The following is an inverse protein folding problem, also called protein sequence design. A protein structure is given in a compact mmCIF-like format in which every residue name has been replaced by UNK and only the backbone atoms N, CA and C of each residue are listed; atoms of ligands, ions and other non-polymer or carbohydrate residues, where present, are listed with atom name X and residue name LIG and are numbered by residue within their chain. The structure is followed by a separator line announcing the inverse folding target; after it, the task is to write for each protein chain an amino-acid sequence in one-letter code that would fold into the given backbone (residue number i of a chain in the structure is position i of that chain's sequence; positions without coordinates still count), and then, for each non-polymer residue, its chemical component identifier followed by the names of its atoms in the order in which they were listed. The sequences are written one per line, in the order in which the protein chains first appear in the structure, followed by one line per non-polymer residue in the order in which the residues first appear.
data_IF_870634099563
#
_entry.id   IF_870634099563
#
_cell.length_a   1.000
_cell.length_b   1.000
_cell.length_c   1.000
_cell.angle_alpha   90.00
_cell.angle_beta   90.00
_cell.angle_gamma   90.00
#
_symmetry.space_group_name_H-M   'P 1'
#
loop_
_entity.id
_entity.type
_entity.pdbx_description
1 polymer ?
#
# COMPACT_ATOMS: atom_id res chain seq x y z
N UNK A 1 50.83 24.88 21.95
CA UNK A 1 50.30 25.01 21.24
C UNK A 1 49.62 24.63 20.63
N UNK A 2 49.49 24.88 20.65
CA UNK A 2 48.23 24.42 19.51
C UNK A 2 47.39 23.02 19.91
N UNK A 3 47.72 23.18 20.12
CA UNK A 3 46.92 22.14 20.40
C UNK A 3 45.76 21.99 20.58
N UNK A 4 45.42 22.78 21.44
CA UNK A 4 44.23 23.29 21.74
C UNK A 4 43.37 23.32 20.17
N UNK A 5 43.75 24.31 19.96
CA UNK A 5 42.77 24.13 19.45
C UNK A 5 41.59 23.59 18.24
N UNK A 6 42.62 22.81 17.63
CA UNK A 6 41.82 22.04 17.46
C UNK A 6 40.62 21.85 17.56
N UNK A 7 40.90 20.75 18.14
CA UNK A 7 39.55 19.71 18.52
C UNK A 7 38.52 20.45 19.15
N UNK A 8 38.44 20.93 19.28
CA UNK A 8 37.48 21.32 20.00
C UNK A 8 36.38 21.92 18.94
N UNK A 9 36.96 22.90 17.66
CA UNK A 9 36.25 22.73 17.21
C UNK A 9 35.40 21.74 16.57
N UNK A 10 35.74 20.84 16.12
CA UNK A 10 35.44 19.67 15.30
C UNK A 10 34.29 19.63 15.95
N UNK A 11 33.85 18.98 16.89
CA UNK A 11 33.42 18.21 17.39
C UNK A 11 31.84 18.75 17.65
N UNK A 12 31.80 19.82 17.87
CA UNK A 12 30.50 20.42 18.18
C UNK A 12 29.96 20.85 16.81
N UNK A 13 29.93 21.44 15.70
CA UNK A 13 29.81 21.39 14.66
C UNK A 13 28.49 20.21 14.17
N UNK A 14 30.01 18.80 13.90
CA UNK A 14 29.35 17.85 13.42
C UNK A 14 27.44 17.03 14.27
N UNK A 15 27.67 17.39 15.55
CA UNK A 15 26.79 16.83 16.13
C UNK A 15 25.46 17.51 15.70
N UNK A 16 25.34 18.70 15.85
CA UNK A 16 23.98 19.34 16.03
C UNK A 16 23.61 19.03 14.50
N UNK A 17 24.27 19.05 13.62
CA UNK A 17 23.78 18.96 12.09
C UNK A 17 23.22 17.49 12.18
N UNK A 18 23.85 16.49 12.57
CA UNK A 18 23.20 15.02 12.68
C UNK A 18 22.13 15.06 13.27
N UNK A 19 21.54 15.41 14.14
CA UNK A 19 20.55 15.79 15.02
C UNK A 19 19.60 15.56 14.44
N UNK A 20 19.60 16.98 13.90
CA UNK A 20 18.45 17.81 13.28
C UNK A 20 17.95 17.39 11.84
N UNK A 21 19.11 16.80 11.02
CA UNK A 21 18.31 15.92 9.76
C UNK A 21 17.77 14.75 10.16
N UNK A 22 18.29 13.98 11.24
CA UNK A 22 17.40 12.71 11.29
C UNK A 22 16.08 12.88 12.31
N UNK A 23 16.12 14.00 12.55
CA UNK A 23 14.19 14.40 13.75
C UNK A 23 13.40 14.60 12.08
N UNK A 24 14.00 15.36 11.23
CA UNK A 24 13.01 15.73 9.94
C UNK A 24 12.22 14.10 9.60
N UNK A 25 13.55 13.44 9.08
CA UNK A 25 12.99 12.07 8.33
C UNK A 25 11.91 11.58 9.03
N UNK A 26 11.62 11.33 10.45
CA UNK A 26 10.46 10.48 10.89
C UNK A 26 9.28 11.29 11.12
N UNK A 27 9.64 12.57 10.41
CA UNK A 27 8.06 13.01 10.57
C UNK A 27 7.32 12.19 9.07
N UNK A 28 7.88 11.49 7.81
CA UNK A 28 6.47 11.04 6.87
C UNK A 28 6.23 10.15 6.99
N UNK A 29 4.50 10.28 7.09
CA UNK A 29 3.53 9.35 7.39
C UNK A 29 3.88 7.80 6.39
N UNK A 30 3.38 6.96 7.04
CA UNK A 30 2.88 5.81 6.58
C UNK A 30 1.85 5.32 5.91
N UNK A 31 2.09 4.89 4.67
CA UNK A 31 1.05 4.76 4.19
C UNK A 31 0.13 3.08 4.52
N UNK A 32 -1.09 3.32 4.57
CA UNK A 32 -2.23 2.39 5.11
C UNK A 32 -2.03 1.08 4.12
N UNK A 33 -2.02 0.19 4.90
CA UNK A 33 -2.00 -1.48 4.19
C UNK A 33 -3.16 -2.36 4.86
N UNK A 34 -3.78 -2.63 3.83
CA UNK A 34 -4.96 -3.33 3.70
C UNK A 34 -4.70 -4.87 3.24
N UNK A 35 -5.14 -5.60 4.13
CA UNK A 35 -5.22 -7.48 3.69
C UNK A 35 -6.47 -7.62 2.92
N UNK A 36 -5.84 -8.24 1.86
CA UNK A 36 -6.93 -9.28 1.14
C UNK A 36 -6.80 -10.50 1.01
N UNK A 37 -7.78 -11.06 1.24
CA UNK A 37 -7.87 -12.70 1.08
C UNK A 37 -8.17 -12.96 -0.22
N UNK A 38 -8.54 -13.63 -1.06
CA UNK A 38 -9.18 -14.51 -2.29
C UNK A 38 -9.23 -15.67 -1.81
N UNK A 39 -10.51 -16.05 -2.12
CA UNK A 39 -11.19 -17.20 -2.08
C UNK A 39 -11.50 -17.62 -3.27
N UNK A 40 -12.24 -18.67 -3.45
CA UNK A 40 -12.66 -18.86 -4.83
C UNK A 40 -14.49 -18.33 -4.57
N UNK A 41 -14.42 -17.30 -5.05
CA UNK A 41 -15.79 -16.43 -5.54
C UNK A 41 -15.79 -15.55 -4.56
N UNK A 42 -14.61 -15.31 -3.66
CA UNK A 42 -14.85 -14.17 -2.74
C UNK A 42 -13.53 -13.38 -2.01
N UNK A 43 -13.84 -12.37 -2.17
CA UNK A 43 -12.59 -11.52 -1.39
C UNK A 43 -12.87 -11.09 -0.24
N UNK A 44 -12.09 -11.21 1.45
CA UNK A 44 -12.34 -10.72 2.32
C UNK A 44 -11.14 -10.02 3.33
N UNK A 45 -11.40 -8.86 2.99
CA UNK A 45 -13.21 -8.27 2.58
C UNK A 45 -13.01 -7.68 1.70
N UNK A 46 -14.40 -7.58 1.41
CA UNK A 46 -14.78 -7.29 -0.15
C UNK A 46 -15.89 -5.76 -0.30
N UNK A 47 -15.19 -5.03 0.96
CA UNK A 47 -15.75 -3.91 0.85
C UNK A 47 -14.59 -2.83 1.38
N UNK A 48 -14.33 -1.93 0.93
CA UNK A 48 -13.17 -1.31 1.26
C UNK A 48 -13.54 0.42 1.07
N UNK A 49 -13.27 0.71 2.68
CA UNK A 49 -13.45 2.43 2.27
C UNK A 49 -11.83 3.37 2.60
N UNK A 50 -12.02 3.82 1.49
CA UNK A 50 -10.77 4.99 1.66
C UNK A 50 -10.35 5.89 1.38
N UNK A 51 -9.77 7.19 1.88
CA UNK A 51 -9.74 9.14 1.69
C UNK A 51 -9.08 9.33 0.00
N UNK A 52 -9.79 10.24 -0.33
CA UNK A 52 -9.16 10.45 -1.07
C UNK A 52 -7.90 11.08 -0.94
N UNK A 53 -6.71 10.77 -1.97
CA UNK A 53 -5.60 11.74 -2.05
C UNK A 53 -4.81 10.95 -0.72
N UNK A 54 -4.90 9.90 0.11
CA UNK A 54 -4.49 9.14 0.96
C UNK A 54 -3.90 7.78 -0.02
N UNK A 55 -2.17 7.71 0.32
CA UNK A 55 -1.91 6.73 -0.25
C UNK A 55 -2.14 5.47 0.29
N UNK A 56 -2.71 3.92 -0.20
CA UNK A 56 -2.61 3.37 0.64
C UNK A 56 -2.20 1.71 -0.05
N UNK A 57 -1.82 0.77 0.70
CA UNK A 57 -1.66 -0.28 -0.67
C UNK A 57 -2.02 -1.99 -0.29
N UNK A 58 -2.01 -2.59 -1.05
CA UNK A 58 -3.23 -3.70 -0.53
C UNK A 58 -2.40 -4.72 -0.94
N UNK A 59 -2.55 -5.54 -0.39
CA UNK A 59 -1.64 -6.98 -0.02
C UNK A 59 -2.48 -8.08 -0.20
N UNK A 60 -2.55 -8.22 -1.31
CA UNK A 60 -3.46 -9.65 -2.05
C UNK A 60 -2.89 -10.85 -1.59
N UNK A 61 -3.78 -12.09 -1.52
CA UNK A 61 -2.92 -13.13 -1.00
C UNK A 61 -4.27 -13.93 -1.38
N UNK A 62 -4.28 -15.60 -2.14
CA UNK A 62 -4.94 -16.68 -2.28
C UNK A 62 -5.15 -17.62 -1.09
N UNK A 63 -6.14 -18.16 -1.06
CA UNK A 63 -6.19 -19.57 -0.37
C UNK A 63 -6.54 -20.54 -0.89
N UNK A 64 -6.85 -20.65 -2.03
CA UNK A 64 -6.87 -21.19 -3.00
C UNK A 64 -5.94 -21.81 -4.31
N UNK A 65 -6.88 -20.84 -5.15
CA UNK A 65 -5.62 -21.04 -6.69
C UNK A 65 -5.36 -19.96 -7.10
N UNK A 66 -4.80 -19.99 -8.14
CA UNK A 66 -4.29 -18.74 -9.02
C UNK A 66 -5.77 -17.73 -9.44
N UNK A 67 -5.53 -16.49 -8.69
CA UNK A 67 -6.69 -15.41 -9.48
C UNK A 67 -6.08 -14.29 -9.61
N UNK A 68 -7.17 -13.13 -9.94
CA UNK A 68 -6.46 -11.77 -9.91
C UNK A 68 -6.93 -11.20 -9.23
N UNK A 69 -6.69 -9.72 -9.72
CA UNK A 69 -7.57 -8.62 -8.99
C UNK A 69 -7.15 -7.39 -9.80
N UNK A 70 -8.57 -6.89 -10.71
CA UNK A 70 -8.60 -5.96 -11.20
C UNK A 70 -9.47 -4.72 -10.47
N UNK A 71 -8.90 -3.40 -10.63
CA UNK A 71 -9.65 -2.41 -10.35
C UNK A 71 -9.65 -1.71 -11.39
N UNK A 72 -10.60 -1.72 -12.43
CA UNK A 72 -10.29 -0.54 -13.68
C UNK A 72 -10.24 0.77 -13.52
N UNK A 73 -11.23 1.29 -12.48
CA UNK A 73 -11.43 2.82 -12.54
C UNK A 73 -10.24 3.64 -11.87
N UNK A 74 -9.61 2.67 -10.84
CA UNK A 74 -7.64 2.87 -10.52
C UNK A 74 -6.58 2.64 -12.01
N UNK A 75 -6.95 2.42 -12.90
CA UNK A 75 -5.73 1.97 -14.06
C UNK A 75 -5.31 0.55 -12.90
N UNK A 76 -5.49 -0.20 -12.31
CA UNK A 76 -4.58 -1.10 -11.68
C UNK A 76 -5.19 -2.81 -11.71
N UNK A 77 -4.13 -4.19 -11.91
CA UNK A 77 -4.23 -5.12 -11.30
C UNK A 77 -3.50 -6.13 -11.15
N UNK A 78 -3.37 -7.01 -10.74
CA UNK A 78 -2.20 -7.87 -10.09
C UNK A 78 -3.13 -9.46 -10.11
N UNK A 79 -1.88 -10.22 -9.97
CA UNK A 79 -1.73 -11.52 -10.08
C UNK A 79 -1.92 -12.21 -8.49
N UNK A 80 -2.71 -12.75 -8.42
CA UNK A 80 -3.17 -13.16 -6.77
C UNK A 80 -2.57 -14.58 -6.95
N UNK A 81 -0.87 -15.21 -6.42
CA UNK A 81 -0.54 -16.36 -6.86
C UNK A 81 -0.26 -17.20 -5.32
N UNK A 82 -0.41 -18.36 -5.13
CA UNK A 82 -0.72 -19.13 -4.54
C UNK A 82 0.51 -18.81 -3.97
N UNK A 83 0.74 -18.56 -2.40
CA UNK A 83 1.68 -18.86 -1.79
C UNK A 83 2.65 -17.25 -1.74
N UNK A 84 2.41 -16.26 -2.18
CA UNK A 84 2.73 -15.06 -2.81
C UNK A 84 2.19 -13.88 -2.34
N UNK A 85 2.21 -12.78 -1.82
CA UNK A 85 1.85 -11.54 -1.78
C UNK A 85 2.23 -10.65 -2.79
N UNK A 86 1.08 -10.14 -3.31
CA UNK A 86 0.98 -9.38 -4.12
C UNK A 86 0.57 -8.17 -3.98
N UNK A 87 1.66 -6.85 -4.29
CA UNK A 87 1.43 -6.06 -3.27
C UNK A 87 1.00 -5.01 -4.13
N UNK A 88 -0.67 -3.69 -4.27
CA UNK A 88 -1.22 -2.92 -5.18
C UNK A 88 -0.92 -1.51 -4.91
N UNK A 89 -0.65 -0.83 -4.97
CA UNK A 89 -0.36 0.55 -4.04
C UNK A 89 -1.83 1.74 -5.18
N UNK A 90 -2.91 2.05 -4.59
CA UNK A 90 -3.60 3.16 -4.66
C UNK A 90 -3.68 4.45 -4.22
N UNK A 91 -3.81 5.39 -4.63
CA UNK A 91 -4.00 6.87 -4.34
C UNK A 91 -5.44 7.02 -5.17
N UNK A 92 -6.46 7.06 -4.20
CA UNK A 92 -7.50 7.36 -4.72
C UNK A 92 -7.39 8.85 -5.04
N UNK A 93 -7.99 9.17 -6.35
CA UNK A 93 -8.06 10.65 -7.37
C UNK A 93 -9.76 10.76 -7.15
N UNK A 94 -10.64 10.01 -6.94
CA UNK A 94 -11.64 11.04 -6.67
C UNK A 94 -12.67 9.94 -6.26
N UNK A 95 -13.75 10.69 -6.00
CA UNK A 95 -14.73 10.27 -4.90
C UNK A 95 -15.41 9.74 -5.33
N UNK A 96 -16.20 8.78 -4.62
CA UNK A 96 -17.10 7.43 -5.50
C UNK A 96 -17.12 6.14 -4.70
N UNK A 97 -18.10 5.42 -5.63
CA UNK A 97 -18.27 3.74 -5.61
C UNK A 97 -17.64 3.35 -6.73
N UNK A 98 -16.48 2.34 -6.51
CA UNK A 98 -15.83 1.74 -7.45
C UNK A 98 -16.20 0.08 -7.36
N UNK A 99 -15.57 -0.31 -8.52
CA UNK A 99 -15.99 -2.34 -8.31
C UNK A 99 -14.64 -2.66 -8.69
N UNK A 100 -14.05 -3.60 -7.88
CA UNK A 100 -12.82 -4.37 -8.08
C UNK A 100 -13.24 -5.58 -8.13
N UNK A 101 -12.95 -6.76 -8.98
CA UNK A 101 -13.30 -8.05 -9.60
C UNK A 101 -11.93 -8.76 -9.99
N UNK A 102 -12.37 -9.87 -10.11
CA UNK A 102 -11.46 -11.46 -10.36
C UNK A 102 -11.55 -11.53 -11.68
N UNK A 103 -10.22 -10.94 -12.60
CA UNK A 103 -10.12 -10.88 -14.16
C UNK A 103 -9.01 -12.42 -14.96
N UNK A 104 -9.16 -13.03 -14.10
CA UNK A 104 -8.85 -14.53 -14.50
C UNK A 104 -9.77 -15.53 -13.86
N UNK A 105 -9.94 -16.53 -15.18
CA UNK A 105 -10.85 -17.28 -14.75
C UNK A 105 -10.64 -18.36 -13.55
N UNK A 106 -11.12 -18.87 -12.81
CA UNK A 106 -10.66 -19.21 -11.47
C UNK A 106 -12.17 -20.48 -11.14
N UNK A 107 -13.38 -20.49 -12.12
CA UNK A 107 -14.55 -21.49 -11.61
C UNK A 107 -15.61 -21.09 -12.33
N UNK A 108 -16.34 -22.02 -11.76
CA UNK A 108 -18.27 -21.55 -12.11
C UNK A 108 -18.19 -20.48 -11.64
N UNK A 109 -17.68 -19.90 -10.73
CA UNK A 109 -18.55 -18.63 -10.24
C UNK A 109 -17.73 -17.49 -10.03
N UNK A 110 -17.01 -17.65 -10.81
CA UNK A 110 -15.82 -16.17 -11.52
C UNK A 110 -16.56 -14.95 -11.15
N UNK A 111 -17.43 -15.18 -12.71
CA UNK A 111 -18.01 -13.44 -13.00
C UNK A 111 -18.91 -13.30 -11.70
N UNK A 112 -19.22 -13.83 -10.69
CA UNK A 112 -19.84 -13.04 -9.56
C UNK A 112 -18.47 -12.92 -8.37
N UNK A 113 -17.41 -12.88 -8.78
CA UNK A 113 -16.24 -12.58 -7.84
C UNK A 113 -15.83 -11.31 -7.70
N UNK A 114 -16.36 -10.44 -6.97
CA UNK A 114 -16.27 -8.79 -7.01
C UNK A 114 -16.08 -8.40 -5.39
N UNK A 115 -16.03 -7.04 -5.74
CA UNK A 115 -16.03 -6.19 -4.14
C UNK A 115 -15.85 -4.62 -4.59
N UNK A 116 -16.03 -4.05 -3.46
CA UNK A 116 -16.54 -2.22 -3.71
C UNK A 116 -15.39 -1.65 -2.80
N UNK A 117 -15.04 -0.64 -3.51
CA UNK A 117 -13.96 0.11 -3.08
C UNK A 117 -15.11 1.90 -3.01
N UNK A 118 -14.73 2.25 -1.67
CA UNK A 118 -16.02 3.35 -1.57
C UNK A 118 -14.78 4.71 -0.91
N UNK A 119 -14.75 5.82 -1.94
CA UNK A 119 -13.47 6.62 -1.56
C UNK A 119 -14.09 7.64 -1.06
N UNK A 120 -13.89 8.55 0.33
CA UNK A 120 -14.27 9.40 0.53
C UNK A 120 -13.40 10.74 0.94
N UNK A 121 -13.92 11.78 1.20
CA UNK A 121 -13.20 12.79 1.06
C UNK A 121 -12.95 13.46 2.24
#
# INVERSE_FOLDING_TARGET
MHVTRRRVTLALGGLLFGAGTIGLRAAEPKERVIKIVARRFTYTPDKLTLKKGVPVVLELTTADVLMGFSAPDFQTRADIIPGKVARVRLVPDKIGTFMFLCDIFCGSGHENMNGTITVTG
#
